data_IF_810814212602
#
_entry.id   IF_810814212602
#
_cell.length_a   1.000
_cell.length_b   1.000
_cell.length_c   1.000
_cell.angle_alpha   90.00
_cell.angle_beta   90.00
_cell.angle_gamma   90.00
#
_symmetry.space_group_name_H-M   'P 1'
#
loop_
_entity.id
_entity.type
_entity.pdbx_description
1 polymer ?
#
# COMPACT_ATOMS: atom_id res chain seq x y z
N UNK A 1 -2.79 -11.23 -17.70
CA UNK A 1 -3.46 -10.84 -16.40
C UNK A 1 -4.23 -9.91 -16.62
N UNK A 2 -5.57 -9.79 -14.95
CA UNK A 2 -6.32 -8.64 -14.59
C UNK A 2 -5.46 -7.71 -14.17
N UNK A 3 -5.67 -6.25 -14.28
CA UNK A 3 -5.19 -4.68 -13.09
C UNK A 3 -5.98 -4.92 -12.13
N UNK A 4 -5.43 -3.85 -11.49
CA UNK A 4 -6.26 -3.13 -10.18
C UNK A 4 -7.02 -2.42 -11.15
N UNK A 5 -8.06 -2.33 -10.08
CA UNK A 5 -9.46 -1.84 -10.66
C UNK A 5 -10.12 -1.01 -9.51
N UNK A 6 -11.16 -0.12 -9.51
CA UNK A 6 -11.76 0.59 -8.20
C UNK A 6 -13.11 0.37 -8.71
N UNK A 7 -14.02 0.27 -7.63
CA UNK A 7 -15.20 -0.02 -7.33
C UNK A 7 -16.04 0.41 -6.54
N UNK A 8 -16.97 1.60 -6.90
CA UNK A 8 -17.97 1.99 -6.21
C UNK A 8 -18.76 1.41 -5.19
N UNK A 9 -18.80 1.76 -3.71
CA UNK A 9 -19.58 1.10 -3.01
C UNK A 9 -20.55 2.07 -2.55
N UNK A 10 -21.56 1.86 -2.18
CA UNK A 10 -22.94 2.93 -1.40
C UNK A 10 -22.30 2.30 0.02
N UNK A 11 -22.50 3.63 0.28
CA UNK A 11 -22.36 3.25 1.86
C UNK A 11 -23.60 5.15 2.74
N UNK A 12 -23.95 5.05 4.36
CA UNK A 12 -24.77 5.98 4.63
C UNK A 12 -24.28 6.92 3.97
N UNK A 13 -23.16 7.84 3.68
CA UNK A 13 -22.48 9.00 4.12
C UNK A 13 -22.40 9.52 2.70
N UNK A 14 -22.98 8.58 1.89
CA UNK A 14 -22.44 8.93 0.60
C UNK A 14 -21.67 7.65 -0.36
N UNK A 15 -20.98 7.71 -1.65
CA UNK A 15 -20.54 6.53 -2.46
C UNK A 15 -19.15 6.53 -1.91
N UNK A 16 -18.61 5.44 -1.48
CA UNK A 16 -17.10 5.51 -1.22
C UNK A 16 -16.75 3.94 -2.33
N UNK A 17 -15.41 4.61 -2.33
CA UNK A 17 -14.69 3.85 -3.07
C UNK A 17 -13.41 2.77 -3.04
N UNK A 18 -13.74 1.47 -3.36
CA UNK A 18 -12.52 0.48 -2.98
C UNK A 18 -12.02 -0.06 -3.49
N UNK A 19 -10.47 -0.53 -3.69
CA UNK A 19 -9.54 -0.92 -4.54
C UNK A 19 -9.94 -2.51 -4.83
N UNK A 20 -9.78 -2.68 -5.81
CA UNK A 20 -9.70 -4.42 -6.45
C UNK A 20 -9.01 -4.57 -6.88
N UNK A 21 -8.06 -5.38 -5.83
CA UNK A 21 -7.21 -6.22 -7.05
C UNK A 21 -7.42 -7.20 -8.48
N UNK A 22 -6.42 -7.52 -9.03
CA UNK A 22 -6.61 -8.18 -10.20
C UNK A 22 -7.10 -9.35 -9.20
N UNK A 23 -7.33 -10.66 -10.25
CA UNK A 23 -7.94 -11.97 -10.34
C UNK A 23 -6.82 -12.64 -9.29
N UNK A 24 -5.63 -12.66 -10.38
CA UNK A 24 -4.70 -13.59 -9.78
C UNK A 24 -4.18 -13.31 -8.59
N UNK A 25 -4.21 -12.21 -7.97
CA UNK A 25 -3.84 -11.55 -6.52
C UNK A 25 -5.25 -12.17 -5.10
N UNK A 26 -6.59 -11.92 -5.65
CA UNK A 26 -7.93 -12.54 -4.96
C UNK A 26 -7.31 -13.70 -4.66
N UNK A 27 -6.79 -14.64 -5.74
CA UNK A 27 -7.17 -16.21 -5.27
C UNK A 27 -5.80 -16.73 -4.97
N UNK A 28 -4.68 -15.97 -4.43
CA UNK A 28 -4.05 -16.05 -3.97
C UNK A 28 -3.40 -15.59 -2.56
N UNK A 29 -5.08 -15.45 -1.91
CA UNK A 29 -5.38 -15.09 -0.20
C UNK A 29 -4.59 -15.75 0.71
N UNK A 30 -5.16 -17.50 0.48
CA UNK A 30 -4.15 -17.99 1.50
C UNK A 30 -2.83 -17.61 1.06
N UNK A 31 -2.12 -17.71 0.20
CA UNK A 31 -0.86 -17.71 0.00
C UNK A 31 -0.34 -16.34 0.82
N UNK A 32 -0.67 -15.74 1.03
CA UNK A 32 -0.42 -14.40 1.88
C UNK A 32 -0.68 -14.54 3.43
N UNK A 33 -1.64 -14.90 3.51
CA UNK A 33 -2.04 -15.42 5.56
C UNK A 33 -0.71 -16.26 5.40
N UNK A 34 -0.67 -17.48 4.35
CA UNK A 34 0.50 -18.07 5.03
C UNK A 34 2.25 -17.59 5.34
N UNK A 35 1.97 -16.54 3.88
CA UNK A 35 3.58 -15.44 4.34
C UNK A 35 3.52 -14.87 5.69
N UNK A 36 2.54 -14.42 6.29
CA UNK A 36 2.35 -13.43 7.30
C UNK A 36 2.87 -14.52 8.53
N UNK A 37 2.01 -15.87 8.56
CA UNK A 37 2.41 -16.79 9.92
C UNK A 37 3.58 -16.97 9.31
N UNK A 38 4.82 -16.98 8.24
CA UNK A 38 6.23 -17.26 8.07
C UNK A 38 6.83 -15.98 8.94
N UNK A 39 6.47 -14.93 8.58
CA UNK A 39 7.14 -13.86 8.95
C UNK A 39 6.80 -13.71 10.52
N UNK A 40 5.90 -13.99 11.09
CA UNK A 40 5.06 -14.10 12.61
C UNK A 40 6.22 -15.46 13.36
N UNK A 41 6.64 -16.16 12.94
CA UNK A 41 6.75 -17.63 13.33
C UNK A 41 8.71 -17.47 13.23
N UNK A 42 8.77 -16.18 12.59
CA UNK A 42 10.87 -15.61 12.53
C UNK A 42 11.22 -16.56 11.07
N UNK A 43 10.14 -16.73 10.02
CA UNK A 43 10.70 -17.45 8.92
C UNK A 43 11.10 -16.69 7.79
N UNK A 44 11.92 -15.32 8.30
CA UNK A 44 11.48 -14.07 7.40
C UNK A 44 11.96 -14.81 6.02
N UNK A 45 13.36 -15.39 5.55
CA UNK A 45 13.82 -15.46 4.46
C UNK A 45 12.95 -16.36 3.67
N UNK A 46 12.06 -17.28 4.31
CA UNK A 46 11.19 -18.22 3.45
C UNK A 46 10.23 -17.17 3.48
N UNK A 47 9.46 -16.39 3.84
CA UNK A 47 8.67 -15.29 3.29
C UNK A 47 8.83 -14.46 2.26
N UNK A 48 10.17 -14.19 2.52
CA UNK A 48 10.55 -13.67 0.92
C UNK A 48 10.92 -14.16 0.05
N UNK A 49 11.50 -15.54 -0.02
CA UNK A 49 11.35 -16.64 -1.39
C UNK A 49 9.82 -16.90 -1.55
N UNK A 50 8.91 -16.94 -0.76
CA UNK A 50 7.69 -16.96 -1.40
C UNK A 50 6.82 -15.99 -1.95
N UNK A 51 7.21 -14.96 -1.39
CA UNK A 51 6.75 -12.90 -2.12
C UNK A 51 7.10 -12.88 -3.66
N UNK A 52 8.64 -13.44 -3.61
CA UNK A 52 9.03 -13.20 -4.78
C UNK A 52 8.49 -13.81 -5.91
N UNK A 53 8.48 -15.26 -5.59
CA UNK A 53 7.84 -16.28 -6.19
C UNK A 53 6.22 -15.26 -6.35
N UNK A 54 5.42 -15.04 -5.57
CA UNK A 54 3.79 -14.69 -5.67
C UNK A 54 3.89 -13.59 -7.13
N UNK A 55 5.00 -12.66 -6.85
CA UNK A 55 4.92 -11.30 -7.89
C UNK A 55 5.53 -11.91 -8.86
N UNK A 56 6.42 -12.90 -9.17
CA UNK A 56 6.93 -13.75 -10.74
C UNK A 56 5.22 -14.10 -11.14
N UNK A 57 3.76 -14.23 -10.77
CA UNK A 57 2.97 -14.70 -11.21
C UNK A 57 2.30 -13.55 -10.68
N UNK A 58 1.94 -12.97 -10.29
CA UNK A 58 1.57 -11.47 -10.02
C UNK A 58 2.07 -10.42 -9.71
N UNK A 59 2.30 -10.30 -10.87
CA UNK A 59 3.31 -8.63 -10.23
C UNK A 59 2.54 -7.61 -9.99
N UNK A 60 1.50 -7.18 -9.88
CA UNK A 60 0.70 -6.26 -9.58
C UNK A 60 -0.46 -6.54 -8.18
N UNK A 61 0.45 -7.82 -7.17
CA UNK A 61 -0.37 -8.28 -5.88
C UNK A 61 0.42 -7.11 -4.86
N UNK A 62 -0.83 -6.24 -4.46
CA UNK A 62 -0.41 -5.05 -3.23
C UNK A 62 -0.15 -5.90 -2.23
N UNK A 63 -0.55 -6.93 -1.36
CA UNK A 63 -0.35 -7.25 -0.42
C UNK A 63 1.14 -8.23 -0.64
N UNK A 64 1.89 -8.52 -1.61
CA UNK A 64 3.21 -9.00 -1.51
C UNK A 64 3.84 -7.67 -1.80
N UNK A 65 3.75 -6.47 -1.81
CA UNK A 65 4.37 -5.78 -2.68
C UNK A 65 4.84 -5.16 -0.98
N UNK A 66 3.48 -4.92 -0.06
CA UNK A 66 3.40 -4.28 1.05
C UNK A 66 4.50 -4.98 2.39
N UNK A 67 4.61 -6.37 1.97
CA UNK A 67 4.89 -7.44 2.87
C UNK A 67 6.46 -6.96 2.91
N UNK A 68 6.78 -7.60 1.36
CA UNK A 68 8.29 -7.16 1.01
C UNK A 68 9.00 -6.04 1.59
N UNK A 69 7.86 -4.42 1.88
CA UNK A 69 8.23 -3.45 2.32
C UNK A 69 8.27 -3.46 3.31
N UNK A 70 7.88 -4.19 4.20
CA UNK A 70 7.79 -4.20 5.47
C UNK A 70 9.31 -5.23 6.35
N UNK A 71 9.13 -6.21 5.67
CA UNK A 71 10.89 -6.85 5.57
C UNK A 71 11.98 -6.28 5.47
N UNK A 72 12.04 -5.42 4.24
CA UNK A 72 12.65 -4.53 4.02
C UNK A 72 13.00 -3.57 5.12
N UNK A 73 12.62 -2.53 5.77
CA UNK A 73 12.70 -2.15 6.72
C UNK A 73 12.73 -2.57 7.99
N UNK A 74 12.38 -3.99 8.33
CA UNK A 74 12.97 -4.59 9.80
C UNK A 74 14.15 -5.18 9.40
N UNK A 75 15.09 -5.28 8.35
CA UNK A 75 16.28 -5.28 7.84
C UNK A 75 17.21 -4.15 7.96
N UNK A 76 16.76 -2.71 8.18
CA UNK A 76 17.70 -1.54 7.99
C UNK A 76 17.53 -1.14 6.61
N UNK A 77 16.94 -1.60 5.48
CA UNK A 77 16.70 -0.73 4.45
C UNK A 77 15.44 -0.27 3.63
N UNK A 78 16.22 0.98 3.83
CA UNK A 78 14.45 2.27 3.71
C UNK A 78 14.72 1.78 2.20
N UNK A 79 15.83 2.18 1.17
CA UNK A 79 16.10 2.20 -0.05
C UNK A 79 15.21 1.08 -0.62
N UNK A 80 15.33 -0.10 -0.34
CA UNK A 80 14.27 -1.26 -0.90
C UNK A 80 13.16 -1.25 -0.41
N UNK A 81 12.85 -0.99 0.77
CA UNK A 81 11.37 -0.32 1.45
C UNK A 81 10.64 0.58 0.42
N UNK A 82 11.13 1.41 0.16
CA UNK A 82 10.91 2.39 -0.46
C UNK A 82 10.35 1.98 -1.96
N UNK A 83 10.75 0.83 -2.84
CA UNK A 83 10.74 0.43 -4.00
C UNK A 83 9.13 0.06 -4.17
N UNK A 84 9.63 -1.23 -2.76
CA UNK A 84 8.36 -2.11 -2.81
C UNK A 84 6.96 -0.86 -2.40
N UNK A 85 7.11 -0.49 -1.43
CA UNK A 85 5.83 0.96 -0.96
C UNK A 85 5.45 1.39 -2.23
N UNK A 86 6.36 1.91 -3.07
CA UNK A 86 6.14 2.93 -4.35
C UNK A 86 5.95 2.28 -4.90
N UNK A 87 5.75 1.14 -5.44
CA UNK A 87 5.23 -0.02 -6.66
C UNK A 87 4.01 -0.11 -6.55
N UNK A 88 3.20 -0.56 -5.30
CA UNK A 88 2.42 -0.80 -4.57
C UNK A 88 1.16 0.53 -4.82
N UNK A 89 1.65 1.93 -3.75
CA UNK A 89 1.58 2.87 -3.93
C UNK A 89 1.13 3.60 -5.82
N UNK A 90 1.65 3.91 -6.31
CA UNK A 90 1.86 3.89 -7.64
C UNK A 90 0.56 2.69 -8.50
N UNK A 91 0.36 1.73 -8.06
CA UNK A 91 -0.30 0.82 -9.26
C UNK A 91 -1.77 0.99 -9.18
N UNK A 92 -1.89 1.70 -7.70
CA UNK A 92 -3.28 1.69 -6.79
C UNK A 92 -3.89 3.15 -7.50
N UNK A 93 -2.87 4.29 -7.67
CA UNK A 93 -3.23 5.51 -8.38
C UNK A 93 -3.13 5.63 -9.57
N UNK A 94 -2.50 4.92 -10.35
CA UNK A 94 -3.33 4.67 -12.03
C UNK A 94 -4.17 3.95 -12.44
N UNK A 95 -5.02 3.10 -10.98
CA UNK A 95 -6.08 2.89 -10.95
C UNK A 95 -7.12 3.65 -10.80
N UNK A 96 -7.08 4.26 -9.92
CA UNK A 96 -7.89 5.45 -9.24
C UNK A 96 -7.77 6.60 -10.14
N UNK A 97 -7.03 7.29 -10.94
CA UNK A 97 -6.90 8.19 -12.00
C UNK A 97 -7.28 7.25 -13.41
N UNK A 98 -7.39 6.22 -13.31
CA UNK A 98 -8.15 5.56 -14.92
C UNK A 98 -9.56 5.57 -14.76
N UNK A 99 -9.87 5.14 -13.40
CA UNK A 99 -11.42 5.48 -12.87
C UNK A 99 -11.94 6.41 -12.91
N UNK A 100 -11.41 7.78 -13.03
CA UNK A 100 -11.49 9.31 -12.66
C UNK A 100 -12.39 9.19 -11.21
N UNK A 101 -11.76 8.39 -10.20
CA UNK A 101 -12.65 8.26 -8.88
C UNK A 101 -12.82 9.61 -8.49
N UNK A 102 -13.63 10.32 -7.93
CA UNK A 102 -13.83 11.53 -7.16
C UNK A 102 -14.86 11.55 -6.16
N UNK A 103 -13.82 10.97 -4.82
CA UNK A 103 -14.69 9.95 -3.72
C UNK A 103 -13.82 9.52 -2.57
N UNK A 104 -14.19 9.43 -1.35
CA UNK A 104 -13.18 9.29 -0.46
C UNK A 104 -12.67 7.84 -0.86
N UNK A 105 -11.54 7.06 -0.88
CA UNK A 105 -11.12 5.55 -0.84
C UNK A 105 -10.92 5.42 1.09
N UNK A 106 -11.47 5.07 2.23
CA UNK A 106 -11.37 4.67 3.03
C UNK A 106 -10.76 3.91 3.87
N UNK A 107 -10.15 3.88 4.57
CA UNK A 107 -9.01 2.65 4.80
C UNK A 107 -9.62 1.43 5.82
N UNK A 108 -11.32 1.85 6.25
CA UNK A 108 -11.78 0.61 6.90
C UNK A 108 -12.66 -0.31 5.57
N UNK A 109 -12.31 -0.07 4.48
CA UNK A 109 -12.85 -1.05 3.27
C UNK A 109 -11.48 -1.92 2.94
N UNK A 110 -11.38 -3.25 3.32
CA UNK A 110 -10.53 -4.48 3.47
C UNK A 110 -9.35 -4.44 1.98
N UNK A 111 -10.07 -3.73 0.59
CA UNK A 111 -9.26 -3.67 -0.58
C UNK A 111 -8.62 -2.51 -0.75
N UNK A 112 -9.03 -1.20 0.19
CA UNK A 112 -8.26 -0.17 0.49
C UNK A 112 -6.99 -0.16 1.54
N UNK A 113 -6.79 -1.11 2.49
CA UNK A 113 -5.54 -1.00 3.34
C UNK A 113 -4.36 -1.53 2.83
N UNK A 114 -4.23 -2.35 1.61
CA UNK A 114 -2.78 -2.33 0.72
C UNK A 114 -2.31 -0.90 0.53
N UNK A 115 -3.11 -0.20 -0.23
CA UNK A 115 -2.67 1.13 -0.35
C UNK A 115 -2.37 1.98 0.76
N UNK A 116 -3.27 2.18 1.79
CA UNK A 116 -3.12 2.88 2.45
C UNK A 116 -1.50 2.68 3.56
N UNK A 117 -1.76 1.25 3.78
CA UNK A 117 -0.03 0.64 4.09
C UNK A 117 1.35 0.93 3.38
N UNK A 118 0.54 0.95 2.10
CA UNK A 118 2.06 1.18 1.35
C UNK A 118 2.32 2.53 1.07
N UNK A 119 0.90 3.47 1.39
CA UNK A 119 1.44 4.95 1.59
C UNK A 119 2.13 5.52 2.72
N UNK A 120 1.93 4.53 3.96
CA UNK A 120 2.60 4.86 5.22
C UNK A 120 4.29 4.50 4.97
N UNK A 121 4.12 3.58 4.54
CA UNK A 121 6.07 2.81 4.15
C UNK A 121 6.20 3.45 3.66
N UNK A 122 5.92 4.32 2.18
CA UNK A 122 5.87 5.15 1.33
C UNK A 122 6.79 6.64 2.20
N UNK A 123 5.95 7.01 2.69
CA UNK A 123 5.97 8.33 3.53
C UNK A 123 7.29 7.86 4.79
N UNK A 124 7.28 6.48 5.44
CA UNK A 124 8.23 6.68 6.11
C UNK A 124 9.84 6.35 5.47
N UNK A 125 9.85 6.09 4.66
CA UNK A 125 11.00 5.63 3.71
C UNK A 125 11.61 6.95 3.12
N UNK A 126 10.45 7.64 2.50
CA UNK A 126 11.09 9.18 1.90
C UNK A 126 11.60 9.84 3.02
N UNK A 127 10.39 10.12 4.23
CA UNK A 127 11.57 10.91 5.25
C UNK A 127 12.77 10.45 5.59
N UNK A 128 12.91 9.28 5.99
CA UNK A 128 14.28 8.66 6.30
C UNK A 128 15.03 8.84 5.21
N UNK A 129 15.14 8.28 3.95
CA UNK A 129 16.02 9.04 2.60
C UNK A 129 15.97 10.16 2.30
N UNK A 130 15.85 11.44 3.74
CA UNK A 130 15.79 12.71 2.98
C UNK A 130 15.40 14.02 2.08
N UNK A 131 13.40 12.95 1.61
CA UNK A 131 12.50 13.23 0.46
C UNK A 131 11.47 13.68 1.38
N UNK A 132 11.44 14.54 2.15
CA UNK A 132 10.22 15.17 3.21
C UNK A 132 8.97 16.19 2.13
N UNK A 133 9.35 16.58 1.46
CA UNK A 133 8.79 17.21 0.27
C UNK A 133 7.61 16.27 -0.99
N UNK A 134 7.93 15.13 -0.72
CA UNK A 134 7.61 13.99 -1.99
C UNK A 134 6.85 13.50 -0.40
N UNK A 135 7.64 13.13 0.44
CA UNK A 135 6.64 12.52 1.89
C UNK A 135 5.57 13.16 1.92
N UNK A 136 5.30 14.49 2.06
CA UNK A 136 4.36 15.25 2.15
C UNK A 136 3.43 15.64 1.22
N UNK A 137 3.59 15.15 0.18
CA UNK A 137 2.89 15.17 -1.40
C UNK A 137 2.01 14.08 -1.54
N UNK A 138 2.52 12.49 -0.82
CA UNK A 138 1.79 11.37 -0.34
C UNK A 138 0.78 11.65 0.88
N UNK A 139 1.38 12.40 1.78
CA UNK A 139 0.38 12.62 3.06
C UNK A 139 -0.70 13.36 2.46
N UNK A 140 -0.37 14.45 1.94
CA UNK A 140 -1.33 15.30 1.23
C UNK A 140 -2.72 14.96 0.75
N UNK A 141 -2.27 13.74 -0.09
CA UNK A 141 -2.97 12.82 -1.19
C UNK A 141 -3.65 11.49 -1.04
N UNK A 142 -3.30 11.17 0.26
CA UNK A 142 -4.17 10.03 1.13
C UNK A 142 -4.94 11.14 1.96
N UNK A 143 -4.64 11.89 2.72
CA UNK A 143 -5.42 12.82 3.88
C UNK A 143 -6.69 13.53 2.51
N UNK A 144 -6.36 13.74 1.20
CA UNK A 144 -7.72 13.70 0.64
C UNK A 144 -8.58 12.52 0.31
N UNK A 145 -8.28 11.40 0.32
CA UNK A 145 -8.73 10.46 -0.16
C UNK A 145 -9.12 9.67 1.42
N UNK A 146 -8.92 10.20 2.26
CA UNK A 146 -9.23 9.18 3.80
C UNK A 146 -9.03 10.59 4.90
N UNK A 147 -9.69 11.49 5.27
CA UNK A 147 -9.80 12.10 6.18
C UNK A 147 -9.11 11.73 8.25
N UNK A 148 -9.66 10.35 7.82
CA UNK A 148 -10.00 9.48 9.57
C UNK A 148 -8.36 8.87 9.59
N UNK A 149 -7.26 9.36 8.69
CA UNK A 149 -6.19 9.03 8.97
C UNK A 149 -5.76 7.74 9.73
N UNK A 150 -6.23 6.93 9.52
CA UNK A 150 -6.42 5.99 10.38
C UNK A 150 -5.27 4.83 10.86
N UNK A 151 -4.15 5.74 9.97
CA UNK A 151 -2.22 5.03 10.55
C UNK A 151 -1.30 5.93 10.76
N UNK A 152 -1.92 7.34 11.00
CA UNK A 152 -1.28 8.24 11.25
C UNK A 152 -0.20 8.80 10.46
N UNK A 153 -0.58 9.29 9.10
CA UNK A 153 0.30 9.55 8.17
C UNK A 153 0.51 11.03 8.55
N UNK A 154 -0.61 11.63 9.29
CA UNK A 154 -0.16 13.27 9.13
C UNK A 154 0.93 13.50 10.00
N UNK A 155 1.19 12.69 10.82
CA UNK A 155 2.17 12.62 12.04
C UNK A 155 3.64 12.29 11.41
N UNK A 156 3.90 11.13 10.10
CA UNK A 156 5.16 11.10 9.52
C UNK A 156 5.74 11.98 8.93
N UNK A 157 4.59 12.71 7.86
CA UNK A 157 5.26 13.78 7.01
C UNK A 157 5.31 14.98 7.90
N UNK A 158 4.45 15.45 8.92
CA UNK A 158 4.76 16.51 9.75
C UNK A 158 4.42 17.69 9.09
N UNK A 159 4.55 19.16 9.80
CA UNK A 159 4.57 20.35 9.39
C UNK A 159 5.71 20.63 8.50
N UNK A 160 6.75 20.40 8.03
CA UNK A 160 7.95 20.72 7.70
C UNK A 160 7.84 20.59 6.02
N UNK A 161 6.76 19.81 5.73
CA UNK A 161 6.85 19.13 3.98
C UNK A 161 6.47 20.23 3.17
N UNK A 162 6.82 21.73 3.56
CA UNK A 162 6.16 23.41 3.23
C UNK A 162 7.39 24.43 2.99
N UNK A 163 8.86 23.67 3.30
CA UNK A 163 9.48 24.36 3.27
C UNK A 163 10.31 24.13 2.08
#
# INVERSE_FOLDING_TARGET
>A
MGSITVARRDAPGGAVWEIVQPRCARQRHEDIEEVEAMVEGGETDIARDELVWLLSECPDFLDAHVQLGLIALEEDDPRLARGHFGRAYELCLRAIEAAGVAGPLPYALPGNQPFHQAAKGLAHCLMETGRPRTAAEVGRRMLALDPADALGLARIVGPKGQA
#
